data_IF_296122844535
#
_entry.id   IF_296122844535
#
_cell.length_a   1.000
_cell.length_b   1.000
_cell.length_c   1.000
_cell.angle_alpha   90.00
_cell.angle_beta   90.00
_cell.angle_gamma   90.00
#
_symmetry.space_group_name_H-M   'P 1'
#
loop_
_entity.id
_entity.type
_entity.pdbx_description
1 polymer ?
#
# COMPACT_ATOMS: atom_id res chain seq x y z
N UNK A 1 -16.81 17.75 -16.40
CA UNK A 1 -18.40 17.27 -16.53
C UNK A 1 -18.67 16.06 -16.94
N UNK A 2 -18.39 15.31 -17.75
CA UNK A 2 -18.93 13.75 -18.34
C UNK A 2 -17.51 13.00 -17.82
N UNK A 3 -16.14 12.95 -18.23
CA UNK A 3 -14.83 12.69 -18.27
C UNK A 3 -14.65 12.53 -16.26
N UNK A 4 -14.92 13.88 -15.66
CA UNK A 4 -14.97 13.93 -14.48
C UNK A 4 -16.12 12.90 -13.51
N UNK A 5 -17.57 12.58 -13.87
CA UNK A 5 -18.31 11.58 -13.81
C UNK A 5 -17.95 10.41 -13.80
N UNK A 6 -17.33 9.65 -14.90
CA UNK A 6 -16.62 8.64 -15.09
C UNK A 6 -15.82 8.26 -13.75
N UNK A 7 -14.38 9.25 -14.17
CA UNK A 7 -13.30 9.28 -13.06
C UNK A 7 -14.36 8.73 -11.42
N UNK A 8 -14.64 9.75 -11.39
CA UNK A 8 -15.90 9.21 -9.60
C UNK A 8 -16.57 8.39 -9.85
N UNK A 9 -17.47 7.69 -10.68
CA UNK A 9 -18.10 6.31 -10.63
C UNK A 9 -16.96 4.64 -10.26
N UNK A 10 -15.83 5.59 -11.47
CA UNK A 10 -14.52 4.19 -11.31
C UNK A 10 -14.14 4.03 -9.50
N UNK A 11 -13.97 5.14 -9.26
CA UNK A 11 -13.56 5.12 -7.57
C UNK A 11 -14.62 5.18 -7.03
N UNK A 12 -15.39 4.75 -7.05
CA UNK A 12 -17.06 4.65 -6.80
C UNK A 12 -16.83 2.94 -6.52
N UNK A 13 -16.79 2.26 -7.61
CA UNK A 13 -16.46 1.18 -8.07
C UNK A 13 -15.35 0.14 -7.52
N UNK A 14 -14.42 0.49 -7.09
CA UNK A 14 -13.14 0.02 -6.41
C UNK A 14 -13.26 0.62 -4.64
N UNK A 15 -13.43 1.28 -4.62
CA UNK A 15 -13.91 1.51 -2.91
C UNK A 15 -14.85 2.78 -2.83
N UNK A 16 -16.55 2.29 -2.31
CA UNK A 16 -17.29 3.14 -1.34
C UNK A 16 -16.60 3.97 -0.65
N UNK A 17 -15.77 4.02 0.77
CA UNK A 17 -15.46 4.36 1.39
C UNK A 17 -14.69 5.16 1.74
N UNK A 18 -13.60 5.21 0.63
CA UNK A 18 -13.08 6.07 -0.01
C UNK A 18 -13.09 7.51 -1.03
N UNK A 19 -14.57 6.82 -1.47
CA UNK A 19 -14.84 7.78 -2.58
C UNK A 19 -16.29 8.52 -1.75
N UNK A 20 -16.65 8.13 -0.62
CA UNK A 20 -16.90 9.40 0.58
C UNK A 20 -16.18 10.18 1.32
N UNK A 21 -15.08 9.75 1.20
CA UNK A 21 -14.02 10.83 1.99
C UNK A 21 -13.62 11.32 1.28
N UNK A 22 -13.56 11.32 -0.51
CA UNK A 22 -13.41 12.31 -1.07
C UNK A 22 -14.25 13.25 -0.77
N UNK A 23 -15.04 13.09 -0.53
CA UNK A 23 -16.27 14.16 -0.66
C UNK A 23 -15.87 15.50 0.20
N UNK A 24 -15.29 15.00 1.28
CA UNK A 24 -14.91 16.43 2.57
C UNK A 24 -13.93 17.04 2.12
N UNK A 25 -12.53 16.35 1.32
CA UNK A 25 -12.01 17.22 1.29
C UNK A 25 -11.98 18.50 0.10
N UNK A 26 -10.70 19.17 0.66
CA UNK A 26 -10.84 20.66 -0.37
C UNK A 26 -10.96 20.31 -2.07
N UNK A 27 -11.27 21.18 -2.64
CA UNK A 27 -11.47 20.67 -4.53
C UNK A 27 -10.65 20.54 -4.85
N UNK A 28 -9.71 21.27 -4.35
CA UNK A 28 -8.05 21.17 -5.11
C UNK A 28 -7.34 19.93 -4.72
N UNK A 29 -7.58 19.12 -3.61
CA UNK A 29 -6.91 18.25 -3.07
C UNK A 29 -7.74 16.43 -3.73
N UNK A 30 -8.93 17.05 -4.38
CA UNK A 30 -9.56 15.62 -4.39
C UNK A 30 -9.41 14.86 -5.91
N UNK A 31 -8.63 15.95 -6.83
CA UNK A 31 -8.23 14.77 -8.30
C UNK A 31 -6.98 14.57 -7.79
N UNK A 32 -6.22 15.15 -7.42
CA UNK A 32 -4.69 14.21 -7.27
C UNK A 32 -4.86 13.08 -6.33
N UNK A 33 -5.45 13.54 -5.26
CA UNK A 33 -5.34 12.75 -4.05
C UNK A 33 -6.56 10.87 -5.06
N UNK A 34 -7.42 11.26 -5.81
CA UNK A 34 -8.23 10.07 -6.36
C UNK A 34 -7.28 9.16 -7.33
N UNK A 35 -6.39 10.40 -8.32
CA UNK A 35 -5.56 9.77 -9.07
C UNK A 35 -4.26 8.66 -8.36
N UNK A 36 -4.25 9.03 -7.26
CA UNK A 36 -2.72 8.20 -6.13
C UNK A 36 -3.61 7.26 -5.78
N UNK A 37 -4.86 7.45 -5.07
CA UNK A 37 -5.82 6.39 -4.80
C UNK A 37 -5.76 5.00 -5.94
N UNK A 38 -6.17 5.25 -6.87
CA UNK A 38 -6.50 4.65 -8.06
C UNK A 38 -5.41 3.78 -8.48
N UNK A 39 -4.40 4.55 -8.51
CA UNK A 39 -2.73 3.87 -8.93
C UNK A 39 -2.04 2.67 -8.12
N UNK A 40 -2.46 3.97 -6.53
CA UNK A 40 -2.18 2.60 -5.54
C UNK A 40 -2.91 1.28 -5.52
N UNK A 41 -4.47 1.16 -5.67
CA UNK A 41 -5.04 0.38 -5.79
C UNK A 41 -4.76 -0.52 -6.82
N UNK A 42 -4.59 0.17 -8.27
CA UNK A 42 -3.94 -0.94 -9.44
C UNK A 42 -2.52 -1.65 -9.13
N UNK A 43 -1.95 -0.97 -8.58
CA UNK A 43 -0.52 -1.46 -7.28
C UNK A 43 -1.23 -2.40 -6.70
N UNK A 44 -2.03 -2.08 -6.00
CA UNK A 44 -2.18 -3.77 -5.03
C UNK A 44 -3.09 -4.85 -5.48
N UNK A 45 -3.93 -4.85 -6.58
CA UNK A 45 -4.29 -5.68 -7.56
C UNK A 45 -3.57 -6.45 -8.05
N UNK A 46 -2.23 -5.40 -8.36
CA UNK A 46 -1.33 -6.39 -9.53
C UNK A 46 -0.71 -7.47 -8.82
N UNK A 47 -0.08 -6.67 -7.33
CA UNK A 47 0.13 -7.63 -6.69
C UNK A 47 -0.21 -8.59 -5.84
N UNK A 48 -1.36 -8.83 -5.74
CA UNK A 48 -2.37 -9.69 -4.71
C UNK A 48 -2.82 -10.48 -5.64
N UNK A 49 -2.69 -10.48 -6.97
CA UNK A 49 -3.34 -11.69 -7.95
C UNK A 49 -2.29 -12.51 -8.02
N UNK A 50 -2.53 -13.64 -7.29
CA UNK A 50 -1.69 -14.93 -6.60
C UNK A 50 -2.07 -15.79 -8.24
N UNK A 51 -2.70 -15.81 -8.67
CA UNK A 51 -2.79 -16.86 -10.04
C UNK A 51 -1.94 -16.40 -10.46
N UNK A 52 -1.49 -15.45 -10.88
CA UNK A 52 -0.29 -14.83 -11.82
C UNK A 52 1.29 -14.62 -11.77
N UNK A 53 1.82 -15.16 -12.42
CA UNK A 53 3.46 -15.64 -12.14
C UNK A 53 4.04 -14.14 -11.21
N UNK A 54 4.94 -14.84 -10.03
CA UNK A 54 5.65 -13.57 -9.20
C UNK A 54 6.11 -12.73 -10.44
N UNK A 55 6.62 -13.46 -11.72
CA UNK A 55 7.61 -12.40 -12.86
C UNK A 55 6.79 -11.63 -13.83
N UNK A 56 5.11 -11.80 -13.69
CA UNK A 56 4.23 -11.39 -14.58
C UNK A 56 3.81 -10.08 -13.99
N UNK A 57 3.92 -10.48 -12.43
CA UNK A 57 3.66 -8.97 -11.15
C UNK A 57 4.22 -8.44 -11.01
N UNK A 58 6.02 -8.86 -10.70
CA UNK A 58 6.81 -7.87 -10.87
C UNK A 58 6.73 -6.86 -11.98
N UNK A 59 6.84 -7.47 -13.25
CA UNK A 59 6.77 -6.81 -14.71
C UNK A 59 5.39 -5.25 -14.95
N UNK A 60 4.30 -5.84 -14.31
CA UNK A 60 3.04 -5.29 -14.05
C UNK A 60 3.89 -3.94 -13.38
N UNK A 61 3.90 -4.36 -12.23
CA UNK A 61 4.32 -3.13 -11.40
C UNK A 61 5.61 -2.15 -12.21
N UNK A 62 6.65 -3.11 -12.56
CA UNK A 62 7.53 -2.54 -13.56
C UNK A 62 6.90 -1.14 -14.45
N UNK A 63 5.85 -1.57 -15.14
CA UNK A 63 4.98 -0.95 -15.72
C UNK A 63 4.50 0.32 -15.79
N UNK A 64 3.53 0.22 -14.53
CA UNK A 64 3.08 1.36 -13.86
C UNK A 64 3.86 2.13 -13.36
N UNK A 65 5.48 1.26 -12.56
CA UNK A 65 6.03 2.83 -12.47
C UNK A 65 6.71 3.36 -13.58
N UNK A 66 7.32 2.70 -15.18
CA UNK A 66 7.70 3.28 -16.13
C UNK A 66 6.34 4.45 -16.40
N UNK A 67 4.86 3.82 -16.07
CA UNK A 67 3.56 4.89 -16.84
C UNK A 67 3.72 6.02 -15.72
N UNK A 68 4.54 6.14 -14.44
CA UNK A 68 4.65 7.90 -13.87
C UNK A 68 5.64 8.53 -14.62
N UNK A 69 6.84 8.12 -15.22
CA UNK A 69 7.92 8.54 -16.40
C UNK A 69 7.40 9.27 -17.66
N UNK A 70 6.49 8.45 -18.36
CA UNK A 70 6.52 8.34 -20.13
C UNK A 70 4.94 8.47 -20.21
N UNK A 71 4.43 9.09 -20.95
CA UNK A 71 2.87 9.35 -21.25
C UNK A 71 3.22 8.07 -22.03
N UNK A 72 3.91 7.96 -22.84
CA UNK A 72 3.85 6.92 -24.15
C UNK A 72 3.85 5.34 -23.77
N UNK A 73 4.04 5.11 -22.51
CA UNK A 73 3.49 3.68 -21.90
C UNK A 73 3.25 2.65 -22.62
N UNK A 74 3.13 1.60 -22.81
CA UNK A 74 1.85 0.81 -23.80
C UNK A 74 1.58 -0.21 -21.57
N UNK A 75 0.76 0.74 -21.17
CA UNK A 75 0.66 0.38 -20.13
C UNK A 75 -0.62 -1.15 -20.07
N UNK A 76 -1.45 -1.07 -21.23
CA UNK A 76 -2.92 -1.90 -21.31
C UNK A 76 -2.13 -2.99 -21.93
N UNK A 77 -0.71 -3.23 -22.92
CA UNK A 77 0.05 -4.23 -23.02
C UNK A 77 -0.04 -4.83 -21.80
N UNK A 78 0.53 -4.49 -20.70
CA UNK A 78 1.67 -4.65 -19.51
C UNK A 78 0.41 -5.34 -18.71
N UNK A 79 -0.65 -5.05 -19.01
CA UNK A 79 -1.48 -5.04 -17.93
C UNK A 79 -2.05 -6.39 -18.05
N UNK A 80 -2.90 -7.23 -19.71
CA UNK A 80 -3.11 -7.90 -20.42
C UNK A 80 -3.28 -9.39 -19.46
N UNK A 81 -1.44 -9.77 -19.04
CA UNK A 81 -1.74 -11.21 -18.38
C UNK A 81 -2.53 -11.04 -17.01
N UNK A 82 -2.38 -10.10 -16.51
CA UNK A 82 -3.16 -9.60 -14.93
C UNK A 82 -4.35 -9.63 -15.31
N UNK A 83 -5.02 -9.27 -16.60
CA UNK A 83 -6.69 -8.67 -16.26
C UNK A 83 -7.37 -9.97 -16.35
N UNK A 84 -6.99 -11.37 -17.02
CA UNK A 84 -7.83 -12.59 -16.86
C UNK A 84 -7.99 -12.79 -15.36
N UNK A 85 -6.89 -12.88 -15.12
CA UNK A 85 -6.86 -13.68 -13.34
C UNK A 85 -7.26 -12.69 -12.27
N UNK A 86 -7.80 -11.74 -12.86
CA UNK A 86 -8.56 -10.84 -11.67
C UNK A 86 -10.06 -11.12 -11.61
N UNK A 87 -10.71 -11.86 -10.30
CA UNK A 87 -12.15 -12.12 -10.33
C UNK A 87 -12.88 -10.89 -10.07
N UNK A 88 -12.21 -9.81 -8.90
CA UNK A 88 -13.30 -8.65 -9.12
C UNK A 88 -12.93 -7.86 -10.66
N UNK A 89 -14.70 -8.06 -10.95
CA UNK A 89 -14.98 -6.51 -12.19
C UNK A 89 -14.68 -5.35 -11.77
N UNK A 90 -14.61 -4.59 -10.69
CA UNK A 90 -14.51 -3.50 -10.65
C UNK A 90 -12.65 -3.07 -10.66
N UNK A 91 -11.80 -4.29 -10.34
CA UNK A 91 -10.45 -3.79 -10.32
C UNK A 91 -9.89 -4.43 -11.34
N UNK A 92 -10.64 -5.24 -11.93
CA UNK A 92 -10.40 -5.92 -13.80
C UNK A 92 -10.65 -4.75 -14.39
N UNK A 93 -11.67 -3.70 -14.90
CA UNK A 93 -12.11 -2.63 -14.76
C UNK A 93 -11.17 -1.28 -14.95
N UNK A 94 -10.68 -1.28 -13.42
CA UNK A 94 -9.60 -0.37 -13.27
C UNK A 94 -8.17 -0.64 -14.21
N UNK A 95 -7.76 -2.00 -14.33
CA UNK A 95 -6.40 -2.14 -14.83
C UNK A 95 -6.68 -2.07 -16.60
N UNK A 96 -7.83 -2.56 -16.71
CA UNK A 96 -8.18 -2.54 -18.27
C UNK A 96 -8.29 -0.57 -18.92
N UNK A 97 -8.83 0.11 -17.94
CA UNK A 97 -8.78 1.57 -18.15
C UNK A 97 -7.50 2.38 -17.46
N UNK A 98 -6.69 1.59 -16.83
CA UNK A 98 -5.26 2.60 -16.26
C UNK A 98 -4.72 3.22 -16.96
N UNK A 99 -4.84 3.33 -18.53
CA UNK A 99 -4.26 4.49 -19.80
C UNK A 99 -4.95 5.79 -19.31
N UNK A 100 -6.20 5.33 -19.20
CA UNK A 100 -7.17 6.71 -18.21
C UNK A 100 -6.50 7.56 -17.39
N UNK A 101 -6.46 6.91 -16.33
CA UNK A 101 -5.97 7.19 -15.32
C UNK A 101 -4.45 8.28 -15.21
N UNK A 102 -3.09 6.88 -16.55
CA UNK A 102 -2.32 7.97 -16.25
C UNK A 102 -2.18 8.85 -17.15
N UNK A 103 -3.10 9.10 -18.13
CA UNK A 103 -3.64 10.24 -19.04
C UNK A 103 -3.92 11.60 -17.93
N UNK A 104 -4.88 11.08 -16.80
CA UNK A 104 -4.92 12.52 -16.30
C UNK A 104 -4.30 12.86 -15.36
N UNK A 105 -3.45 11.85 -14.92
CA UNK A 105 -2.43 11.96 -14.22
C UNK A 105 -1.17 12.93 -14.43
N UNK A 106 -0.88 12.41 -16.12
CA UNK A 106 0.24 13.57 -16.47
C UNK A 106 -1.01 14.78 -17.16
N UNK A 107 -1.99 15.45 -16.90
CA UNK A 107 -2.40 16.62 -16.95
C UNK A 107 -2.10 17.53 -15.70
N UNK A 108 -1.90 16.87 -14.44
CA UNK A 108 -1.93 17.66 -13.35
C UNK A 108 -0.58 18.81 -13.24
N UNK A 109 -0.62 19.47 -12.27
CA UNK A 109 0.38 20.49 -11.79
C UNK A 109 1.54 19.30 -11.31
N UNK A 110 2.16 20.17 -11.43
CA UNK A 110 4.21 19.54 -11.38
C UNK A 110 4.48 19.08 -10.08
N UNK A 111 4.05 19.89 -9.03
CA UNK A 111 4.03 19.64 -7.50
C UNK A 111 3.05 18.28 -6.98
N UNK A 112 1.49 18.53 -7.24
CA UNK A 112 0.85 17.22 -7.12
C UNK A 112 1.41 15.76 -7.84
N UNK A 113 1.87 16.27 -9.23
CA UNK A 113 2.24 14.81 -9.79
C UNK A 113 3.58 14.35 -9.30
N UNK A 114 4.44 15.34 -8.80
CA UNK A 114 6.03 14.63 -7.88
C UNK A 114 5.41 14.28 -6.65
N UNK A 115 4.21 14.46 -6.19
CA UNK A 115 3.93 13.80 -4.52
C UNK A 115 3.43 12.81 -4.89
N UNK A 116 2.69 12.40 -5.85
CA UNK A 116 2.15 11.33 -6.55
C UNK A 116 3.36 10.33 -7.00
N UNK A 117 3.94 10.32 -8.07
CA UNK A 117 5.15 9.99 -8.15
C UNK A 117 6.16 9.51 -6.78
N UNK A 118 6.06 10.26 -5.95
CA UNK A 118 7.04 9.73 -4.43
C UNK A 118 6.20 8.51 -4.05
N UNK A 119 5.03 9.15 -3.61
CA UNK A 119 4.18 7.69 -2.71
C UNK A 119 4.36 6.51 -3.60
N UNK A 120 4.08 6.47 -4.92
CA UNK A 120 3.41 5.59 -5.63
C UNK A 120 5.00 4.39 -5.82
N UNK A 121 5.80 5.00 -5.96
CA UNK A 121 7.27 4.43 -6.10
C UNK A 121 7.63 3.93 -4.91
N UNK A 122 6.91 4.58 -3.76
CA UNK A 122 7.35 4.08 -2.77
C UNK A 122 6.74 2.62 -2.24
N UNK A 123 5.31 2.93 -2.35
CA UNK A 123 4.60 1.96 -2.34
C UNK A 123 4.70 0.15 -3.51
N UNK A 124 5.07 1.05 -4.38
CA UNK A 124 5.29 -0.13 -5.51
C UNK A 124 6.80 -0.96 -4.63
N UNK A 125 7.51 -0.08 -4.63
CA UNK A 125 8.74 -0.70 -3.99
C UNK A 125 8.65 -1.96 -2.81
N UNK A 126 7.30 -1.60 -2.02
CA UNK A 126 7.45 -2.51 -0.60
C UNK A 126 6.80 -3.92 -1.29
N UNK A 127 5.48 -3.70 -2.20
CA UNK A 127 5.02 -4.76 -3.29
C UNK A 127 6.15 -5.89 -3.75
N UNK A 128 7.21 -4.72 -4.29
CA UNK A 128 8.23 -5.61 -4.92
C UNK A 128 8.81 -6.37 -4.22
N UNK A 129 9.24 -5.62 -3.21
CA UNK A 129 9.93 -6.67 -2.07
C UNK A 129 9.24 -8.06 -1.25
N UNK A 130 7.35 -7.64 -1.20
CA UNK A 130 6.77 -8.57 -0.32
C UNK A 130 6.89 -9.78 -1.34
N UNK A 131 6.68 -9.36 -2.52
CA UNK A 131 6.56 -10.76 -4.26
C UNK A 131 7.48 -11.58 -3.82
N UNK A 132 9.08 -10.71 -3.68
CA UNK A 132 10.46 -11.32 -3.71
C UNK A 132 10.70 -12.05 -2.70
N UNK A 133 10.17 -11.83 -1.73
CA UNK A 133 10.39 -12.87 -0.48
C UNK A 133 9.46 -13.59 -0.20
N UNK A 134 7.92 -13.53 -0.94
CA UNK A 134 7.32 -14.58 0.19
C UNK A 134 7.03 -15.59 -1.53
N UNK A 135 6.96 -15.01 -2.87
CA UNK A 135 6.59 -15.74 -3.67
C UNK A 135 6.90 -17.51 -3.58
N UNK A 136 7.50 -17.40 -2.99
CA UNK A 136 7.87 -19.13 -2.41
C UNK A 136 7.69 -20.09 -1.42
N UNK A 137 7.16 -18.76 0.02
CA UNK A 137 6.50 -18.91 1.01
C UNK A 137 5.30 -20.34 0.55
N UNK A 138 4.84 -21.02 1.72
CA UNK A 138 3.29 -21.75 1.69
C UNK A 138 3.34 -21.62 3.55
N UNK A 139 2.33 -22.15 3.45
CA UNK A 139 1.32 -22.55 4.95
C UNK A 139 2.29 -23.41 5.79
N UNK A 140 3.30 -24.42 4.94
CA UNK A 140 4.21 -25.40 6.17
C UNK A 140 5.41 -24.47 6.08
N UNK A 141 5.56 -23.55 5.14
CA UNK A 141 7.13 -23.17 5.76
C UNK A 141 6.52 -21.25 4.49
N UNK A 142 6.35 -20.75 5.93
CA UNK A 142 6.36 -19.19 5.92
C UNK A 142 7.72 -18.98 6.05
N UNK A 143 7.95 -17.28 5.47
CA UNK A 143 8.96 -16.46 5.70
C UNK A 143 8.83 -15.75 6.54
N UNK A 144 9.89 -15.46 7.28
CA UNK A 144 9.69 -14.14 8.16
C UNK A 144 10.51 -12.73 7.42
N UNK A 145 10.24 -11.69 8.25
CA UNK A 145 10.89 -10.65 8.34
C UNK A 145 12.34 -10.64 9.18
N UNK A 146 12.84 -10.41 8.95
CA UNK A 146 15.01 -10.60 9.24
C UNK A 146 14.91 -10.29 11.34
N UNK A 147 14.32 -9.05 10.93
CA UNK A 147 14.56 -8.01 11.73
C UNK A 147 13.66 -7.05 12.06
N UNK A 148 13.49 -5.69 13.19
CA UNK A 148 12.45 -4.96 13.09
C UNK A 148 13.05 -3.88 11.94
N UNK A 149 14.41 -3.42 11.99
CA UNK A 149 14.56 -3.15 10.89
C UNK A 149 13.90 -3.35 9.24
N UNK A 150 13.61 -4.21 9.08
CA UNK A 150 12.87 -4.98 7.99
C UNK A 150 11.45 -4.75 7.95
N UNK A 151 11.09 -4.72 9.32
CA UNK A 151 9.30 -4.48 9.38
C UNK A 151 9.28 -3.08 9.89
N UNK A 152 9.64 -2.27 10.23
CA UNK A 152 9.90 -0.53 10.09
C UNK A 152 10.29 -0.29 8.78
N UNK A 153 10.80 -0.35 7.72
CA UNK A 153 10.90 -0.43 6.56
C UNK A 153 9.83 -0.54 5.83
N UNK A 154 9.37 -2.14 5.55
CA UNK A 154 8.01 -2.42 5.47
C UNK A 154 6.60 -1.51 5.65
N UNK A 155 6.59 -1.20 6.81
CA UNK A 155 5.45 -0.52 7.06
C UNK A 155 5.64 0.85 6.96
N UNK A 156 6.80 1.64 6.79
CA UNK A 156 6.71 2.72 6.07
C UNK A 156 6.17 3.02 4.74
N UNK A 157 7.02 1.49 3.83
CA UNK A 157 6.68 1.54 2.03
C UNK A 157 5.19 1.45 2.09
N UNK A 158 4.18 0.27 2.70
CA UNK A 158 3.29 0.42 2.05
C UNK A 158 2.17 1.14 2.89
N UNK A 159 2.50 1.70 4.69
CA UNK A 159 1.61 2.80 4.32
C UNK A 159 1.78 3.98 5.01
N UNK A 160 3.22 4.29 6.14
CA UNK A 160 4.07 5.53 6.24
C UNK A 160 4.24 6.26 5.02
N UNK A 161 4.25 6.02 4.14
CA UNK A 161 4.69 6.89 2.86
C UNK A 161 3.04 7.73 2.46
N UNK A 162 2.04 7.05 2.50
CA UNK A 162 0.62 7.40 2.52
C UNK A 162 0.45 8.44 3.47
N UNK A 163 0.83 8.71 4.81
CA UNK A 163 0.70 9.36 5.44
C UNK A 163 1.31 11.07 5.23
N UNK A 164 2.82 10.63 4.88
CA UNK A 164 2.97 11.74 4.70
C UNK A 164 2.94 12.58 3.09
N UNK A 165 2.18 11.91 2.22
CA UNK A 165 1.64 12.32 1.00
C UNK A 165 0.41 12.86 1.42
N UNK A 166 -0.76 12.24 2.09
CA UNK A 166 -1.80 12.95 2.73
C UNK A 166 -1.91 14.20 3.23
N UNK A 167 -0.36 14.25 3.94
CA UNK A 167 -0.02 15.36 4.43
C UNK A 167 0.12 16.86 4.04
N UNK A 168 1.45 16.21 2.64
CA UNK A 168 2.04 17.22 1.30
C UNK A 168 0.91 17.43 0.51
N UNK A 169 -0.44 16.70 0.17
CA UNK A 169 -1.26 17.47 -1.02
C UNK A 169 -2.45 18.18 0.29
N UNK A 170 -2.72 17.64 0.81
CA UNK A 170 -4.12 18.54 2.04
C UNK A 170 -3.26 20.23 2.45
N UNK A 171 -2.05 19.81 2.79
CA UNK A 171 -1.61 21.36 3.30
C UNK A 171 -1.44 22.25 1.99
N UNK A 172 -1.01 21.54 0.72
CA UNK A 172 -1.05 22.39 -0.36
C UNK A 172 -2.76 22.66 -1.30
N UNK A 173 -3.34 22.24 -0.46
CA UNK A 173 -4.95 22.71 -1.18
C UNK A 173 -5.92 23.39 -0.51
N UNK A 174 -5.10 22.99 0.90
CA UNK A 174 -6.06 23.72 2.33
C UNK A 174 -5.99 25.27 2.52
N UNK A 175 -6.18 26.15 2.53
CA UNK A 175 -5.67 27.58 2.87
C UNK A 175 -5.62 27.73 4.55
N UNK A 176 -6.57 26.90 5.37
CA UNK A 176 -6.49 26.72 6.82
C UNK A 176 -5.31 26.27 7.42
N UNK A 177 -4.45 25.66 6.20
CA UNK A 177 -3.74 24.85 6.96
C UNK A 177 -1.93 25.27 6.36
N UNK A 178 -2.31 26.21 5.82
CA UNK A 178 -0.97 27.26 5.79
C UNK A 178 -0.37 27.17 6.31
N UNK A 179 -0.46 27.70 7.53
CA UNK A 179 0.29 27.78 9.13
C UNK A 179 1.39 26.62 9.44
N UNK A 180 0.78 25.21 8.87
CA UNK A 180 1.79 24.08 9.57
C UNK A 180 2.90 24.30 8.63
N UNK A 181 3.84 23.41 9.91
CA UNK A 181 5.13 22.91 9.70
C UNK A 181 5.02 21.34 8.62
N UNK A 182 4.78 21.79 7.04
CA UNK A 182 4.54 20.40 6.83
C UNK A 182 5.69 19.53 7.38
N UNK A 183 7.14 19.41 7.06
CA UNK A 183 7.93 18.66 7.62
C UNK A 183 7.64 17.72 9.07
N UNK A 184 7.25 18.50 9.84
CA UNK A 184 6.63 18.05 10.96
C UNK A 184 5.49 17.21 11.14
N UNK A 185 4.57 17.73 10.17
CA UNK A 185 3.19 17.02 10.38
C UNK A 185 3.60 16.09 8.98
N UNK A 186 4.26 15.66 8.31
CA UNK A 186 4.74 14.90 6.91
C UNK A 186 5.06 13.41 8.56
N UNK A 187 6.02 13.86 9.06
CA UNK A 187 6.51 12.52 9.91
C UNK A 187 5.97 12.05 10.99
N UNK A 188 4.47 12.87 11.40
CA UNK A 188 3.55 12.27 11.74
C UNK A 188 2.26 11.73 10.74
N UNK A 189 2.15 12.17 10.32
CA UNK A 189 1.43 10.77 9.23
C UNK A 189 2.20 10.05 9.20
N UNK A 190 3.71 9.77 8.53
CA UNK A 190 4.15 8.32 8.72
C UNK A 190 4.09 7.88 10.20
N UNK A 191 4.26 8.10 11.08
CA UNK A 191 3.97 7.55 11.98
C UNK A 191 2.17 6.68 12.09
N UNK A 192 1.41 7.51 11.55
CA UNK A 192 0.01 7.22 11.59
C UNK A 192 -0.22 6.15 10.31
N UNK A 193 0.14 6.18 9.73
CA UNK A 193 0.75 5.25 8.90
C UNK A 193 1.11 3.87 9.15
N UNK A 194 2.34 3.78 9.96
CA UNK A 194 3.01 2.40 10.24
C UNK A 194 1.95 2.14 11.61
N UNK A 195 1.01 3.06 12.54
CA UNK A 195 0.52 2.61 13.17
C UNK A 195 -0.67 1.70 12.96
N UNK A 196 -1.80 2.01 11.16
CA UNK A 196 -2.56 1.50 11.05
C UNK A 196 -1.81 0.30 10.54
N UNK A 197 -0.68 0.37 9.88
CA UNK A 197 -0.16 -0.85 9.23
C UNK A 197 0.37 -2.43 10.19
N UNK A 198 1.13 -1.46 11.07
CA UNK A 198 1.42 -2.93 12.54
C UNK A 198 0.22 -2.91 13.11
N UNK A 199 -1.13 -2.15 13.09
CA UNK A 199 -2.50 -2.79 13.35
C UNK A 199 -3.00 -3.87 12.26
N UNK A 200 -2.79 -3.83 11.57
CA UNK A 200 -3.28 -4.98 10.20
C UNK A 200 -1.92 -5.91 10.27
N UNK A 201 -1.06 -5.86 10.32
CA UNK A 201 -0.03 -7.35 10.47
C UNK A 201 -0.07 -8.04 11.75
N UNK A 202 -1.45 -7.33 12.76
CA UNK A 202 -1.11 -8.10 13.95
C UNK A 202 -2.12 -8.75 13.83
N UNK A 203 -2.83 -7.79 13.64
CA UNK A 203 -4.86 -8.28 13.29
C UNK A 203 -4.97 -9.55 12.55
N UNK A 204 -4.40 -9.87 11.34
CA UNK A 204 -4.40 -10.58 10.16
C UNK A 204 -2.85 -11.83 10.33
N UNK A 205 -2.81 -11.33 11.31
CA UNK A 205 -1.37 -12.61 11.40
C UNK A 205 -1.55 -13.98 11.07
N UNK A 206 -2.58 -14.59 11.49
CA UNK A 206 -3.40 -16.07 11.34
C UNK A 206 -3.32 -16.22 9.66
N UNK A 207 -4.33 -15.05 9.34
CA UNK A 207 -4.83 -15.07 7.99
C UNK A 207 -3.16 -15.06 7.01
N UNK A 208 -1.97 -14.19 7.26
CA UNK A 208 -0.66 -14.21 6.64
C UNK A 208 0.27 -15.11 6.92
N UNK A 209 -0.22 -15.75 7.64
CA UNK A 209 0.41 -17.53 7.90
C UNK A 209 -0.18 -18.66 6.99
N UNK A 210 -0.92 -18.20 6.79
CA UNK A 210 -1.55 -19.23 5.74
C UNK A 210 -1.49 -19.09 4.24
N UNK A 211 -1.22 -18.23 4.57
CA UNK A 211 -0.61 -17.27 2.63
C UNK A 211 1.02 -17.15 2.93
N UNK A 212 1.83 -18.10 3.75
CA UNK A 212 2.78 -18.35 4.12
C UNK A 212 3.92 -16.62 4.02
N UNK A 213 3.15 -15.70 4.66
CA UNK A 213 3.91 -14.49 4.97
C UNK A 213 3.73 -14.39 6.78
N UNK A 214 4.53 -14.16 7.15
CA UNK A 214 4.98 -13.84 8.68
C UNK A 214 5.87 -12.08 8.85
N UNK A 215 4.80 -11.46 9.19
CA UNK A 215 5.70 -10.15 9.09
C UNK A 215 6.30 -9.92 10.05
N UNK A 216 6.41 -10.89 11.41
CA UNK A 216 6.70 -10.49 12.54
C UNK A 216 8.35 -11.19 12.44
N UNK A 217 9.39 -10.30 13.57
CA UNK A 217 10.66 -10.40 12.76
C UNK A 217 11.26 -11.49 13.90
N UNK A 218 12.24 -12.44 12.96
CA UNK A 218 12.50 -13.99 12.90
C UNK A 218 13.30 -13.73 14.18
N UNK A 219 14.19 -12.76 14.32
CA UNK A 219 15.09 -12.52 15.36
C UNK A 219 14.74 -12.41 16.81
N UNK A 220 13.50 -11.90 16.85
CA UNK A 220 12.45 -12.17 18.13
C UNK A 220 11.84 -13.01 18.68
N UNK A 221 11.39 -13.50 17.41
CA UNK A 221 10.64 -15.17 17.28
C UNK A 221 11.88 -15.77 17.80
N UNK A 222 12.31 -16.33 17.76
CA UNK A 222 13.82 -16.45 17.92
C UNK A 222 14.19 -16.63 19.33
N UNK A 223 14.22 -15.16 20.25
CA UNK A 223 14.87 -15.13 21.33
C UNK A 223 13.51 -15.57 22.43
N UNK A 224 12.03 -16.07 21.75
CA UNK A 224 11.49 -16.81 22.40
C UNK A 224 11.30 -18.58 21.74
N UNK A 225 12.26 -18.78 21.09
CA UNK A 225 12.39 -19.81 20.87
C UNK A 225 11.09 -20.29 19.59
N UNK A 226 10.60 -19.36 19.00
CA UNK A 226 9.71 -19.95 18.28
C UNK A 226 10.28 -19.67 16.75
N UNK A 227 9.49 -20.62 15.68
CA UNK A 227 10.01 -20.61 14.20
C UNK A 227 8.42 -19.68 13.83
N UNK A 228 8.21 -19.49 12.52
CA UNK A 228 7.56 -18.63 11.89
C UNK A 228 6.54 -20.20 11.92
N UNK A 229 6.76 -20.86 11.71
CA UNK A 229 5.87 -22.62 11.25
C UNK A 229 5.19 -22.58 12.71
N UNK A 230 5.76 -22.79 13.72
CA UNK A 230 5.12 -23.06 15.29
C UNK A 230 4.26 -21.82 15.27
N UNK A 231 3.89 -20.54 14.23
CA UNK A 231 3.04 -19.89 14.73
C UNK A 231 1.44 -20.07 14.34
N UNK A 232 1.77 -20.89 13.35
CA UNK A 232 0.27 -21.81 13.19
C UNK A 232 -0.77 -22.49 14.42
N UNK A 233 0.51 -23.20 15.08
CA UNK A 233 -0.53 -24.05 16.34
C UNK A 233 -0.66 -22.45 17.59
N UNK A 234 -1.73 -22.66 17.95
CA UNK A 234 -2.39 -21.83 18.72
C UNK A 234 -1.89 -22.04 20.21
N UNK A 235 -1.34 -23.11 20.78
CA UNK A 235 -0.56 -23.38 21.41
C UNK A 235 0.38 -22.63 22.04
N UNK A 236 1.10 -22.09 20.95
CA UNK A 236 2.52 -21.53 20.78
C UNK A 236 2.19 -19.71 21.68
N UNK A 237 0.79 -19.57 21.47
CA UNK A 237 0.07 -18.27 21.96
C UNK A 237 0.86 -17.39 22.89
N UNK A 238 1.32 -18.28 24.27
CA UNK A 238 1.12 -17.81 25.47
C UNK A 238 3.48 -17.30 25.36
N UNK A 239 3.82 -17.85 24.28
CA UNK A 239 5.24 -17.92 23.89
C UNK A 239 5.32 -16.77 23.26
N UNK A 240 4.52 -16.50 22.05
CA UNK A 240 4.19 -15.44 21.15
C UNK A 240 4.36 -14.03 21.86
N UNK A 241 3.25 -14.17 23.01
CA UNK A 241 2.71 -13.29 23.77
C UNK A 241 3.91 -11.75 24.59
N UNK A 242 4.90 -11.93 23.87
CA UNK A 242 5.97 -10.66 24.59
C UNK A 242 6.17 -9.96 23.22
N UNK A 243 6.65 -10.79 22.32
CA UNK A 243 6.50 -10.40 20.75
C UNK A 243 5.59 -9.61 20.15
N UNK A 244 4.19 -10.11 20.49
CA UNK A 244 3.07 -9.58 20.13
C UNK A 244 2.75 -7.98 20.75
N UNK A 245 3.48 -8.28 22.19
CA UNK A 245 2.90 -7.36 22.85
C UNK A 245 3.76 -6.14 22.90
N UNK A 246 4.92 -6.59 22.27
CA UNK A 246 5.90 -5.09 21.89
C UNK A 246 5.37 -4.72 20.90
N UNK A 247 5.22 -5.15 19.55
CA UNK A 247 4.96 -4.52 18.62
C UNK A 247 3.25 -4.08 18.87
N UNK A 248 2.09 -4.22 19.56
CA UNK A 248 1.09 -3.59 20.16
C UNK A 248 1.68 -2.30 20.33
N UNK A 249 2.44 -2.33 21.37
CA UNK A 249 3.00 -1.18 22.06
C UNK A 249 3.58 -0.31 20.93
N UNK A 250 4.20 -0.58 19.96
CA UNK A 250 4.83 0.30 18.77
C UNK A 250 3.71 1.17 18.03
N UNK A 251 2.66 0.31 17.46
CA UNK A 251 1.70 0.49 17.29
C UNK A 251 0.85 1.67 18.13
N UNK A 252 0.48 1.75 19.18
CA UNK A 252 0.05 2.71 20.09
C UNK A 252 1.38 3.90 20.23
N UNK A 253 2.38 3.53 20.47
CA UNK A 253 3.36 4.82 20.15
C UNK A 253 3.70 5.62 18.94
N UNK A 254 2.83 5.18 17.81
CA UNK A 254 2.99 5.54 16.48
C UNK A 254 1.47 6.26 16.52
N UNK A 255 0.02 5.68 16.87
CA UNK A 255 -0.61 6.53 16.96
C UNK A 255 -0.66 8.25 17.85
N UNK A 256 -0.11 7.18 19.03
CA UNK A 256 0.21 9.35 20.17
C UNK A 256 0.73 9.77 19.68
N UNK A 257 1.82 9.47 18.98
CA UNK A 257 2.93 10.40 18.03
C UNK A 257 2.65 10.87 16.18
N UNK A 258 1.42 10.51 15.82
CA UNK A 258 0.96 10.56 14.76
C UNK A 258 0.15 11.48 15.05
#
# INVERSE_FOLDING_TARGET
MKKEREFLAQLKSVSRSFYLTLRILPAGARQPIAIAYLLARAADTIADSAEVSAEERLAGLAALRRGLENSESDIDLAMQPLVSSIDNLAERNLLETLSAVFTEFHSLVSQDSASIIKVIRVLVSGMELDIKRFHQSNVTQPIALANSVELDDYTYRVAGCVGAFWTEIISRHDPALAHWNVTVMSEKGVRYGKALQLTNILRDLPEDLHEGRCYLPLDELSAVRLTPEQLLNAEQSDRLKPVFQHWLKQALVHYDEG
#
